data_IF_796489160066
#
_entry.id   IF_796489160066
#
_cell.length_a   1.000
_cell.length_b   1.000
_cell.length_c   1.000
_cell.angle_alpha   90.00
_cell.angle_beta   90.00
_cell.angle_gamma   90.00
#
_symmetry.space_group_name_H-M   'P 1'
#
loop_
_entity.id
_entity.type
_entity.pdbx_description
1 polymer ?
#
# COMPACT_ATOMS: atom_id res chain seq x y z
N UNK A 1 -13.45 -3.09 -9.92
CA UNK A 1 -12.58 -1.64 -9.85
C UNK A 1 -12.48 -0.71 -8.77
N UNK A 2 -13.81 -0.21 -8.72
CA UNK A 2 -14.24 0.81 -7.34
C UNK A 2 -13.87 0.61 -6.39
N UNK A 3 -14.28 -0.80 -5.53
CA UNK A 3 -13.97 -1.30 -4.76
C UNK A 3 -12.66 -1.95 -4.21
N UNK A 4 -12.01 -2.18 -5.02
CA UNK A 4 -10.38 -2.49 -5.18
C UNK A 4 -9.37 -1.19 -4.85
N UNK A 5 -9.87 -0.29 -5.62
CA UNK A 5 -9.03 1.42 -5.68
C UNK A 5 -9.52 1.99 -4.51
N UNK A 6 -10.68 1.52 -3.73
CA UNK A 6 -11.02 2.49 -2.64
C UNK A 6 -10.36 1.65 -1.13
N UNK A 7 -10.56 0.08 -1.02
CA UNK A 7 -10.45 -0.78 -0.36
C UNK A 7 -8.53 -0.47 -0.10
N UNK A 8 -8.31 -0.65 -1.14
CA UNK A 8 -6.62 -0.74 -1.36
C UNK A 8 -6.05 0.59 -0.61
N UNK A 9 -6.81 1.41 -1.02
CA UNK A 9 -5.93 2.64 -0.71
C UNK A 9 -6.63 3.19 0.98
N UNK A 10 -7.56 2.41 1.58
CA UNK A 10 -8.07 2.55 2.44
C UNK A 10 -6.80 1.71 3.49
N UNK A 11 -6.59 0.53 3.11
CA UNK A 11 -5.15 -0.42 3.51
C UNK A 11 -3.84 0.28 3.88
N UNK A 12 -4.06 0.67 2.17
CA UNK A 12 -2.25 1.66 2.62
C UNK A 12 -2.46 3.04 3.56
N UNK A 13 -3.75 3.72 3.96
CA UNK A 13 -3.60 4.52 5.13
C UNK A 13 -3.34 3.89 5.94
N UNK A 14 -4.00 2.46 6.36
CA UNK A 14 -4.38 2.10 7.96
C UNK A 14 -2.79 1.30 8.04
N UNK A 15 -2.00 1.00 6.88
CA UNK A 15 -0.67 0.60 6.85
C UNK A 15 0.51 1.50 7.23
N UNK A 16 0.37 2.87 6.76
CA UNK A 16 1.21 3.85 7.42
C UNK A 16 1.00 4.06 8.73
N UNK A 17 -0.59 4.30 9.09
CA UNK A 17 -0.83 4.27 10.52
C UNK A 17 -0.61 3.09 11.52
N UNK A 18 -0.07 2.64 11.03
CA UNK A 18 -0.03 0.82 12.16
C UNK A 18 1.41 0.71 11.86
N UNK A 19 1.97 1.33 10.73
CA UNK A 19 3.74 1.39 10.95
C UNK A 19 3.94 2.51 11.70
N UNK A 20 3.59 3.64 11.26
CA UNK A 20 3.53 4.90 12.73
C UNK A 20 3.57 4.44 14.03
N UNK A 21 2.76 3.84 14.29
CA UNK A 21 2.01 3.23 16.09
C UNK A 21 3.62 2.56 16.18
N UNK A 22 3.34 1.71 16.09
CA UNK A 22 4.92 0.45 15.55
C UNK A 22 6.12 0.47 15.91
N UNK A 23 6.24 1.99 15.03
CA UNK A 23 7.56 2.54 15.49
C UNK A 23 8.22 3.45 16.07
N UNK A 24 6.78 4.22 16.31
CA UNK A 24 6.99 5.45 17.38
C UNK A 24 7.05 5.27 18.92
N UNK A 25 7.05 3.74 18.89
CA UNK A 25 7.57 3.72 20.71
C UNK A 25 9.08 3.05 20.88
N UNK A 26 10.04 3.22 19.88
CA UNK A 26 11.38 2.72 19.50
C UNK A 26 12.15 3.85 20.10
N UNK A 27 12.75 4.23 20.44
CA UNK A 27 13.72 5.01 20.79
C UNK A 27 15.06 4.75 21.40
N UNK A 28 16.01 5.34 21.79
CA UNK A 28 17.55 4.81 21.71
C UNK A 28 17.56 4.06 23.30
N UNK A 29 16.52 4.27 24.12
CA UNK A 29 16.83 3.74 25.24
C UNK A 29 15.36 2.46 25.58
N UNK A 30 15.03 2.02 24.28
CA UNK A 30 14.03 0.97 24.46
C UNK A 30 14.67 -0.34 24.32
N UNK A 31 13.86 -1.20 25.50
CA UNK A 31 14.34 -2.49 25.23
C UNK A 31 14.21 -3.31 24.32
N UNK A 32 15.08 -4.21 24.31
CA UNK A 32 15.21 -5.38 23.12
C UNK A 32 13.79 -5.68 22.72
N UNK A 33 13.13 -6.19 23.98
CA UNK A 33 12.27 -7.08 23.99
C UNK A 33 10.95 -5.99 23.59
N UNK A 34 11.22 -5.01 23.78
CA UNK A 34 10.12 -3.83 22.87
C UNK A 34 10.67 -3.91 21.37
N UNK A 35 11.59 -3.36 20.83
CA UNK A 35 12.24 -3.60 19.75
C UNK A 35 11.59 -4.71 18.86
N UNK A 36 11.58 -5.66 19.58
CA UNK A 36 11.61 -7.09 19.25
C UNK A 36 10.18 -7.12 18.77
N UNK A 37 9.20 -6.86 19.96
CA UNK A 37 7.64 -6.87 19.67
C UNK A 37 6.92 -5.49 18.75
N UNK A 38 7.50 -4.70 18.68
CA UNK A 38 8.00 -4.05 17.07
C UNK A 38 8.05 -4.34 15.98
N UNK A 39 9.36 -5.24 15.72
CA UNK A 39 9.76 -6.03 14.49
C UNK A 39 8.41 -6.90 14.40
N UNK A 40 7.89 -7.66 15.07
CA UNK A 40 6.67 -8.54 15.36
C UNK A 40 5.57 -7.89 14.46
N UNK A 41 5.32 -6.52 14.97
CA UNK A 41 3.90 -5.72 14.58
C UNK A 41 4.27 -5.74 12.91
N UNK A 42 5.59 -5.10 12.80
CA UNK A 42 5.94 -4.75 11.44
C UNK A 42 5.69 -5.85 10.59
N UNK A 43 6.10 -7.23 10.98
CA UNK A 43 6.06 -8.27 9.97
C UNK A 43 4.52 -9.09 9.82
N UNK A 44 3.85 -8.84 10.87
CA UNK A 44 2.50 -9.48 11.17
C UNK A 44 0.94 -8.58 10.88
N UNK A 45 1.58 -7.31 11.03
CA UNK A 45 0.46 -6.24 10.93
C UNK A 45 0.46 -5.41 9.50
N UNK A 46 1.58 -4.44 9.30
CA UNK A 46 2.10 -3.55 8.48
C UNK A 46 2.60 -3.99 7.00
N UNK A 47 3.38 -5.19 6.99
CA UNK A 47 3.85 -5.45 5.72
C UNK A 47 2.19 -6.65 5.14
N UNK A 48 1.75 -7.45 5.93
CA UNK A 48 0.54 -8.18 4.98
C UNK A 48 -0.30 -6.60 5.11
N UNK A 49 -0.73 -5.69 5.13
CA UNK A 49 -1.76 -4.79 5.09
C UNK A 49 -1.35 -3.47 3.88
N UNK A 50 -0.01 -3.49 3.54
CA UNK A 50 0.55 -2.59 2.87
C UNK A 50 0.53 -3.98 1.48
N UNK A 51 0.78 -5.45 1.76
CA UNK A 51 1.11 -6.40 0.40
C UNK A 51 -0.62 -6.50 0.25
N UNK A 52 -1.53 -6.71 0.87
CA UNK A 52 -2.68 -6.62 0.55
C UNK A 52 -2.80 -5.62 -0.24
N UNK A 53 -2.85 -4.09 0.27
CA UNK A 53 -2.77 -2.97 -0.23
C UNK A 53 -2.58 -3.08 -2.04
N UNK A 54 -1.10 -3.69 -2.24
CA UNK A 54 -0.55 -3.52 -3.25
C UNK A 54 -1.05 -4.37 -4.04
N UNK A 55 -1.39 -5.72 -3.63
CA UNK A 55 -2.09 -6.54 -4.85
C UNK A 55 -3.39 -6.10 -5.29
N UNK A 56 -4.41 -5.25 -4.31
CA UNK A 56 -5.31 -4.92 -5.26
C UNK A 56 -5.59 -3.33 -5.91
N UNK A 57 -4.06 -2.71 -5.43
CA UNK A 57 -3.94 -1.35 -6.13
C UNK A 57 -3.23 -1.69 -7.66
N UNK A 58 -2.55 -2.47 -7.22
CA UNK A 58 -1.37 -2.41 -8.48
C UNK A 58 -2.05 -2.92 -10.08
N UNK A 59 -2.88 -4.00 -10.27
CA UNK A 59 -3.63 -4.86 -11.00
C UNK A 59 -4.60 -3.40 -11.89
N UNK A 60 -5.42 -3.20 -10.70
CA UNK A 60 -6.34 -2.40 -10.53
C UNK A 60 -6.19 -0.98 -11.55
N UNK A 61 -4.84 -0.56 -10.98
CA UNK A 61 -4.47 0.74 -11.40
C UNK A 61 -3.90 0.57 -12.90
N UNK A 62 -3.11 -0.47 -13.38
CA UNK A 62 -2.75 -0.58 -14.69
C UNK A 62 -3.86 -1.14 -15.76
N UNK A 63 -4.84 -1.75 -14.82
CA UNK A 63 -6.15 -2.52 -16.24
C UNK A 63 -6.84 -1.21 -16.13
N UNK A 64 -6.94 -0.15 -15.32
CA UNK A 64 -7.65 1.49 -14.99
C UNK A 64 -7.10 2.42 -16.12
N UNK A 65 -5.62 2.07 -16.86
CA UNK A 65 -5.26 2.86 -17.80
C UNK A 65 -5.31 2.70 -19.06
N UNK A 66 -6.69 1.58 -19.02
CA UNK A 66 -7.42 1.84 -20.51
C UNK A 66 -8.64 2.49 -20.36
N UNK A 67 -8.74 3.11 -21.69
CA UNK A 67 -10.02 4.03 -21.58
C UNK A 67 -11.12 3.09 -21.53
N UNK A 68 -11.01 2.01 -22.37
CA UNK A 68 -12.26 1.28 -22.98
C UNK A 68 -12.61 0.41 -21.30
N UNK A 69 -11.72 0.14 -20.51
CA UNK A 69 -11.85 -0.47 -19.16
C UNK A 69 -12.63 0.17 -18.33
N UNK A 70 -12.34 1.95 -18.64
CA UNK A 70 -13.03 2.41 -17.60
C UNK A 70 -14.03 2.95 -17.92
N UNK A 71 -14.97 2.87 -18.78
CA UNK A 71 -16.04 2.99 -19.58
C UNK A 71 -16.97 1.64 -19.21
N UNK A 72 -16.24 0.70 -19.43
CA UNK A 72 -17.08 -0.50 -19.07
C UNK A 72 -17.37 -0.63 -17.62
N UNK A 73 -16.19 0.04 -16.44
CA UNK A 73 -16.57 -0.76 -15.12
C UNK A 73 -17.26 0.74 -14.68
N UNK A 74 -17.71 1.94 -15.38
CA UNK A 74 -18.34 2.87 -15.31
C UNK A 74 -17.14 3.66 -13.77
N UNK A 75 -15.54 3.67 -14.25
CA UNK A 75 -14.95 4.48 -13.56
C UNK A 75 -15.21 5.74 -13.97
N UNK A 76 -16.14 6.66 -13.60
CA UNK A 76 -16.26 8.28 -14.24
C UNK A 76 -16.47 9.12 -12.90
N UNK A 77 -16.59 10.51 -13.60
CA UNK A 77 -16.56 11.32 -12.17
C UNK A 77 -15.52 11.77 -11.80
N UNK A 78 -14.92 12.94 -11.22
CA UNK A 78 -13.92 13.81 -10.88
C UNK A 78 -13.28 12.73 -9.77
N UNK A 79 -13.98 12.36 -8.36
CA UNK A 79 -13.36 11.42 -7.21
C UNK A 79 -12.81 10.18 -8.00
N UNK A 80 -13.65 9.30 -8.65
CA UNK A 80 -12.98 8.31 -9.19
C UNK A 80 -11.56 8.68 -9.72
N UNK A 81 -11.43 9.71 -10.47
CA UNK A 81 -10.30 9.24 -11.53
C UNK A 81 -9.52 10.17 -10.47
N UNK A 82 -9.26 11.10 -9.52
CA UNK A 82 -8.42 11.66 -8.92
C UNK A 82 -8.24 10.43 -7.48
N UNK A 83 -8.91 10.04 -7.11
CA UNK A 83 -8.45 8.48 -6.52
C UNK A 83 -7.51 7.49 -6.98
N UNK A 84 -7.87 7.49 -8.56
CA UNK A 84 -6.99 6.23 -9.56
C UNK A 84 -5.67 7.06 -10.33
N UNK A 85 -5.80 8.29 -10.26
CA UNK A 85 -4.20 9.00 -9.99
C UNK A 85 -3.27 8.76 -9.03
N UNK A 86 -3.80 8.73 -7.86
CA UNK A 86 -2.92 8.69 -6.44
C UNK A 86 -2.84 7.74 -6.62
N UNK A 87 -3.82 6.65 -6.24
CA UNK A 87 -3.20 4.99 -6.13
C UNK A 87 -2.32 4.43 -7.33
N UNK A 88 -2.10 4.97 -8.29
CA UNK A 88 -1.44 4.86 -9.40
C UNK A 88 -0.07 5.22 -8.92
N UNK A 89 0.21 6.51 -8.83
CA UNK A 89 1.67 6.57 -7.92
C UNK A 89 1.67 5.82 -6.81
N UNK A 90 0.96 5.04 -5.56
CA UNK A 90 0.99 4.65 -4.81
C UNK A 90 1.36 3.24 -4.96
N UNK A 91 1.12 2.20 -6.31
CA UNK A 91 1.15 1.61 -7.07
C UNK A 91 2.28 1.49 -7.65
N UNK A 92 2.96 2.68 -8.52
CA UNK A 92 4.62 2.52 -8.47
C UNK A 92 5.65 2.71 -7.62
N UNK A 93 5.19 3.16 -6.71
CA UNK A 93 6.19 3.08 -5.27
C UNK A 93 6.22 1.30 -4.85
N UNK A 94 4.84 1.07 -4.55
CA UNK A 94 4.91 -0.36 -4.68
C UNK A 94 5.98 -1.37 -5.29
N UNK A 95 5.93 -1.10 -6.75
CA UNK A 95 6.69 -1.75 -7.85
C UNK A 95 7.98 -1.22 -7.52
N UNK A 96 8.83 -0.41 -7.44
CA UNK A 96 10.02 0.28 -6.72
C UNK A 96 10.57 -0.49 -5.91
N UNK A 97 9.79 -0.33 -4.70
CA UNK A 97 10.17 -0.95 -3.06
C UNK A 97 10.48 -2.51 -3.50
N UNK A 98 9.31 -2.96 -4.30
CA UNK A 98 9.64 -4.30 -4.57
C UNK A 98 10.95 -4.82 -5.22
N UNK A 99 10.91 -4.15 -6.32
CA UNK A 99 12.05 -4.32 -7.12
C UNK A 99 13.35 -3.92 -6.36
N UNK A 100 13.59 -2.66 -5.63
CA UNK A 100 14.60 -2.33 -4.49
C UNK A 100 15.26 -3.96 -4.27
N UNK A 101 14.02 -3.88 -3.09
CA UNK A 101 14.07 -5.17 -1.92
C UNK A 101 14.76 -6.39 -3.19
N UNK A 102 14.28 -7.00 -4.07
CA UNK A 102 14.76 -7.77 -4.95
C UNK A 102 15.93 -7.74 -5.51
N UNK A 103 16.05 -6.51 -5.54
CA UNK A 103 18.04 -6.17 -6.25
C UNK A 103 18.48 -6.73 -5.01
N UNK A 104 18.39 -6.03 -3.72
CA UNK A 104 19.52 -5.87 -2.60
C UNK A 104 19.51 -7.43 -2.13
N UNK A 105 18.83 -8.62 -2.51
CA UNK A 105 18.49 -9.95 -2.58
C UNK A 105 19.45 -11.03 -3.52
N UNK A 106 19.67 -10.24 -4.95
CA UNK A 106 20.44 -10.96 -6.23
C UNK A 106 21.86 -10.62 -5.89
#
# INVERSE_FOLDING_TARGET
MRTLQLLGFILAIAGVILGYITLASIDGQTSEASAGAAGLGMIFMVLPAFGCSALMLVPSSLTLCKSEVRLRTYFKGSFWLSLWKLNLVISAVYILVTLYVGYLWL
#
